data_IF_609117638784
#
_entry.id   IF_609117638784
#
_cell.length_a   1.000
_cell.length_b   1.000
_cell.length_c   1.000
_cell.angle_alpha   90.00
_cell.angle_beta   90.00
_cell.angle_gamma   90.00
#
_symmetry.space_group_name_H-M   'P 1'
#
loop_
_entity.id
_entity.type
_entity.pdbx_description
1 polymer ?
#
# COMPACT_ATOMS: atom_id res chain seq x y z
N UNK A 1 22.14 2.50 17.81
CA UNK A 1 21.33 3.65 18.27
C UNK A 1 21.01 2.72 19.66
N UNK A 2 21.05 3.47 21.07
CA UNK A 2 20.88 2.83 22.13
C UNK A 2 20.06 3.63 22.82
N UNK A 3 18.68 3.01 23.14
CA UNK A 3 17.62 3.27 23.71
C UNK A 3 17.62 3.69 25.27
N UNK A 4 17.63 4.81 25.99
CA UNK A 4 17.81 5.43 27.15
C UNK A 4 19.00 4.07 28.15
N UNK A 5 19.72 3.33 27.49
CA UNK A 5 21.18 2.68 28.06
C UNK A 5 20.41 1.52 28.54
N UNK A 6 19.25 1.29 27.63
CA UNK A 6 18.25 -0.07 28.17
C UNK A 6 18.44 -0.97 27.11
N UNK A 7 18.48 -0.73 25.87
CA UNK A 7 18.40 -1.17 24.48
C UNK A 7 19.44 -1.06 23.19
N UNK A 8 19.71 -1.96 23.30
CA UNK A 8 20.08 -1.73 21.47
C UNK A 8 19.80 -2.12 20.30
N UNK A 9 20.08 -1.11 19.29
CA UNK A 9 19.34 -1.54 17.86
C UNK A 9 20.73 -0.99 16.49
N UNK A 10 21.19 -2.57 16.08
CA UNK A 10 22.03 -2.17 15.56
C UNK A 10 21.28 -2.28 13.94
N UNK A 11 21.65 -1.23 12.87
CA UNK A 11 21.54 -1.40 11.51
C UNK A 11 22.86 -1.39 10.95
N UNK A 12 23.36 -2.40 10.01
CA UNK A 12 23.76 -1.83 8.93
C UNK A 12 23.37 -2.19 7.49
N UNK A 13 23.77 -1.46 6.40
CA UNK A 13 23.60 -1.71 5.50
C UNK A 13 24.76 -1.46 4.50
N UNK A 14 24.51 -2.21 2.96
CA UNK A 14 25.48 -2.24 1.90
C UNK A 14 24.93 -2.04 0.56
N UNK A 15 25.91 -1.02 -0.20
CA UNK A 15 25.05 -1.78 -1.52
C UNK A 15 26.93 -1.34 -2.49
N UNK A 16 26.84 -2.40 -3.53
CA UNK A 16 27.63 -2.60 -4.72
C UNK A 16 27.18 -2.40 -5.76
N UNK A 17 27.50 -1.41 -6.85
CA UNK A 17 26.96 -1.60 -8.34
C UNK A 17 28.14 -1.69 -9.66
N UNK A 18 28.03 -2.00 -10.40
CA UNK A 18 28.67 -2.70 -11.54
C UNK A 18 28.16 -1.90 -12.88
N UNK A 19 28.90 -0.98 -13.46
CA UNK A 19 27.86 -0.57 -14.85
C UNK A 19 28.87 -0.91 -16.00
N UNK A 20 29.12 -1.42 -16.71
CA UNK A 20 29.86 -1.87 -18.74
C UNK A 20 30.10 -0.15 -18.89
N UNK A 21 31.33 -0.45 -19.40
CA UNK A 21 31.70 1.33 -19.76
C UNK A 21 30.84 2.11 -20.91
N UNK A 22 30.58 0.96 -21.66
CA UNK A 22 29.05 0.88 -22.79
C UNK A 22 27.64 1.28 -22.51
N UNK A 23 27.52 0.95 -20.78
CA UNK A 23 26.45 0.78 -20.58
C UNK A 23 25.44 0.25 -21.26
N UNK A 24 25.90 -1.04 -21.78
CA UNK A 24 25.20 -2.41 -21.87
C UNK A 24 24.09 -3.29 -20.95
N UNK A 25 25.02 -3.42 -19.88
CA UNK A 25 24.86 -3.94 -18.73
C UNK A 25 25.06 -3.38 -17.61
N UNK A 26 24.60 -3.78 -16.53
CA UNK A 26 24.50 -3.32 -15.36
C UNK A 26 23.93 -3.99 -14.14
N UNK A 27 24.77 -4.62 -13.04
CA UNK A 27 24.31 -4.97 -11.83
C UNK A 27 24.10 -4.14 -10.56
N UNK A 28 23.26 -3.91 -9.67
CA UNK A 28 23.69 -3.55 -7.93
C UNK A 28 22.98 -4.95 -6.97
N UNK A 29 24.20 -5.04 -6.13
CA UNK A 29 23.73 -5.66 -4.84
C UNK A 29 22.98 -5.15 -3.66
N UNK A 30 22.71 -5.46 -3.22
CA UNK A 30 22.64 -4.56 -2.09
C UNK A 30 21.88 -5.44 -0.95
N UNK A 31 22.43 -5.13 0.50
CA UNK A 31 22.44 -5.99 1.54
C UNK A 31 22.09 -5.12 2.72
N UNK A 32 21.09 -5.41 3.67
CA UNK A 32 21.03 -4.49 5.01
C UNK A 32 20.35 -5.75 6.03
N UNK A 33 20.88 -5.97 7.23
CA UNK A 33 20.95 -6.01 8.53
C UNK A 33 20.02 -5.37 9.41
N UNK A 34 19.22 -5.58 10.56
CA UNK A 34 18.40 -4.63 11.62
C UNK A 34 18.43 -5.46 12.75
N UNK A 35 19.00 -5.41 13.90
CA UNK A 35 18.79 -6.30 15.00
C UNK A 35 18.67 -5.56 15.96
N UNK A 36 17.48 -5.17 16.98
CA UNK A 36 16.78 -4.63 18.09
C UNK A 36 16.20 -5.49 18.93
N UNK A 37 16.97 -5.50 20.36
CA UNK A 37 16.83 -6.13 21.48
C UNK A 37 15.53 -5.25 22.02
N UNK A 38 14.43 -6.02 23.01
CA UNK A 38 13.25 -5.41 23.31
C UNK A 38 13.73 -4.56 23.69
N UNK A 39 13.15 -3.63 24.19
CA UNK A 39 12.68 -1.88 25.14
C UNK A 39 11.48 -2.09 25.86
N UNK A 40 11.65 -1.98 27.26
CA UNK A 40 10.90 -1.66 28.09
C UNK A 40 11.20 -0.62 28.54
N UNK A 41 9.98 0.89 28.58
CA UNK A 41 9.92 1.81 28.82
C UNK A 41 10.10 1.96 30.51
N UNK A 42 9.02 1.65 31.02
CA UNK A 42 8.55 2.14 32.00
C UNK A 42 8.69 0.70 33.25
N UNK A 43 9.94 -0.63 33.20
CA UNK A 43 10.06 -1.12 33.49
C UNK A 43 8.74 -1.72 34.68
N UNK A 44 7.96 -2.22 33.95
CA UNK A 44 6.43 -3.14 33.49
C UNK A 44 6.93 -4.86 33.16
N UNK A 45 7.74 -5.23 32.49
CA UNK A 45 8.01 -6.54 32.68
C UNK A 45 7.47 -6.76 30.69
N UNK A 46 6.79 -5.81 30.75
CA UNK A 46 6.54 -5.91 29.01
C UNK A 46 6.85 -4.60 28.04
N UNK A 47 7.42 -5.12 26.81
CA UNK A 47 7.88 -4.28 25.91
C UNK A 47 7.19 -3.05 24.98
N UNK A 48 7.65 -1.97 24.95
CA UNK A 48 6.81 -0.82 24.03
C UNK A 48 7.35 -1.19 22.77
N UNK A 49 8.85 -1.95 22.67
CA UNK A 49 9.33 -1.84 21.15
C UNK A 49 9.87 -3.20 21.16
N UNK A 50 9.46 -4.37 20.40
CA UNK A 50 9.46 -5.78 20.44
C UNK A 50 11.03 -5.96 19.98
N UNK A 51 11.49 -6.93 20.12
CA UNK A 51 12.35 -7.99 19.15
C UNK A 51 12.38 -7.72 18.26
N UNK A 52 13.50 -7.40 17.27
CA UNK A 52 13.48 -7.41 15.94
C UNK A 52 14.73 -8.39 15.21
N UNK A 53 14.78 -8.78 14.02
CA UNK A 53 15.21 -9.78 13.23
C UNK A 53 15.27 -9.43 12.46
N UNK A 54 15.80 -8.55 11.23
CA UNK A 54 15.99 -8.76 9.78
C UNK A 54 17.03 -8.27 9.41
N UNK A 55 17.17 -9.43 8.20
CA UNK A 55 17.72 -9.58 6.92
C UNK A 55 17.58 -9.48 5.52
N UNK A 56 17.88 -8.59 4.70
CA UNK A 56 17.19 -8.27 3.18
C UNK A 56 18.24 -8.64 2.66
N UNK A 57 18.85 -9.44 1.43
CA UNK A 57 19.61 -9.25 0.51
C UNK A 57 18.67 -9.16 -1.03
N UNK A 58 19.50 -8.67 -1.96
CA UNK A 58 19.02 -8.46 -2.92
C UNK A 58 19.60 -7.95 -4.29
N UNK A 59 19.48 -7.98 -5.62
CA UNK A 59 19.79 -7.47 -6.67
C UNK A 59 18.53 -6.72 -7.56
N UNK A 60 19.47 -5.87 -8.58
CA UNK A 60 18.80 -5.52 -9.56
C UNK A 60 19.76 -5.45 -11.26
N UNK A 61 19.14 -5.70 -11.94
CA UNK A 61 20.00 -6.28 -13.24
C UNK A 61 19.65 -5.51 -13.98
N UNK A 62 20.29 -5.21 -15.18
CA UNK A 62 19.85 -4.59 -16.76
C UNK A 62 20.97 -5.34 -17.57
N UNK A 63 19.69 -5.64 -18.55
CA UNK A 63 21.12 -5.91 -19.96
C UNK A 63 19.92 -5.34 -21.39
N UNK A 64 20.99 -4.21 -21.95
CA UNK A 64 20.98 -3.70 -23.26
C UNK A 64 21.12 -4.64 -24.58
N UNK A 65 20.23 -6.08 -25.01
CA UNK A 65 20.99 -6.73 -26.10
C UNK A 65 20.77 -5.28 -27.27
N UNK A 66 20.26 -4.52 -27.79
CA UNK A 66 20.32 -3.56 -28.81
C UNK A 66 20.15 -1.86 -27.87
N UNK A 67 20.60 -0.78 -28.11
CA UNK A 67 19.96 0.45 -28.47
C UNK A 67 18.68 1.07 -27.94
N UNK A 68 17.52 -0.07 -28.42
CA UNK A 68 16.14 0.08 -28.29
C UNK A 68 15.72 -0.88 -27.70
N UNK A 69 16.56 -1.91 -27.19
CA UNK A 69 16.13 -2.70 -25.91
C UNK A 69 16.74 -2.80 -24.87
N UNK A 70 15.68 -2.92 -23.54
CA UNK A 70 16.25 -3.09 -22.31
C UNK A 70 15.24 -4.27 -21.42
N UNK A 71 16.54 -4.97 -21.23
CA UNK A 71 15.57 -6.01 -19.92
C UNK A 71 16.32 -5.76 -18.62
N UNK A 72 15.24 -6.13 -17.86
CA UNK A 72 15.71 -5.48 -16.34
C UNK A 72 15.23 -7.01 -15.69
N UNK A 73 16.13 -7.36 -14.35
CA UNK A 73 15.88 -8.22 -13.48
C UNK A 73 16.01 -7.52 -11.99
N UNK A 74 15.18 -8.06 -11.16
CA UNK A 74 15.43 -7.87 -9.85
C UNK A 74 14.65 -9.38 -9.13
N UNK A 75 15.69 -9.42 -7.92
CA UNK A 75 14.99 -10.05 -7.05
C UNK A 75 15.55 -9.51 -5.43
N UNK A 76 14.67 -9.81 -4.69
CA UNK A 76 15.38 -9.64 -3.48
C UNK A 76 14.35 -10.84 -2.53
N UNK A 77 15.07 -11.03 -1.07
CA UNK A 77 14.64 -12.12 -0.29
C UNK A 77 14.99 -10.83 1.62
N UNK A 78 13.67 -11.33 2.08
CA UNK A 78 13.40 -10.87 3.40
C UNK A 78 13.55 -11.80 4.80
N UNK A 79 14.29 -12.24 5.47
CA UNK A 79 14.05 -12.90 6.74
C UNK A 79 13.91 -12.16 7.73
N UNK A 80 12.67 -11.90 8.40
CA UNK A 80 12.14 -10.83 9.61
C UNK A 80 11.71 -11.24 10.73
N UNK A 81 12.07 -11.88 11.86
CA UNK A 81 11.47 -12.15 13.03
C UNK A 81 10.89 -10.82 13.84
N UNK A 82 10.02 -10.73 14.41
CA UNK A 82 9.44 -10.03 15.42
C UNK A 82 8.78 -10.12 16.78
N UNK A 83 9.15 -10.08 17.99
CA UNK A 83 8.49 -10.80 18.68
C UNK A 83 8.28 -9.34 20.23
N UNK A 84 6.97 -8.94 20.36
CA UNK A 84 6.24 -7.59 21.57
C UNK A 84 6.05 -8.72 22.64
N UNK A 85 5.57 -8.11 23.36
CA UNK A 85 5.22 -8.90 25.17
C UNK A 85 6.22 -9.21 26.07
N UNK A 86 5.94 -10.24 26.81
CA UNK A 86 7.18 -10.62 28.01
C UNK A 86 7.65 -11.38 27.66
N UNK A 87 8.39 -11.49 28.78
CA UNK A 87 9.20 -13.32 29.11
C UNK A 87 10.03 -13.44 28.17
N UNK A 88 10.85 -13.04 27.00
CA UNK A 88 11.42 -13.25 25.92
C UNK A 88 12.33 -14.41 25.57
N UNK A 89 12.82 -15.11 26.46
CA UNK A 89 13.38 -15.92 27.10
C UNK A 89 12.79 -17.75 27.36
N UNK A 90 11.63 -17.32 27.33
CA UNK A 90 10.14 -18.27 27.15
C UNK A 90 9.86 -18.82 25.66
N UNK A 91 9.49 -19.73 25.74
CA UNK A 91 8.38 -19.92 24.07
C UNK A 91 7.01 -18.80 24.43
N UNK A 92 6.57 -18.70 22.98
CA UNK A 92 5.26 -17.82 23.01
C UNK A 92 4.46 -18.00 23.62
N UNK A 93 4.04 -19.12 23.93
CA UNK A 93 3.18 -19.56 24.95
C UNK A 93 2.65 -19.71 26.06
N UNK A 94 4.36 -19.79 26.31
CA UNK A 94 4.39 -19.62 28.05
C UNK A 94 4.33 -18.19 28.78
N UNK A 95 4.60 -16.84 27.89
CA UNK A 95 4.45 -15.77 28.21
C UNK A 95 2.93 -15.48 28.24
N UNK A 96 3.09 -14.38 29.00
CA UNK A 96 2.01 -13.54 29.86
C UNK A 96 1.09 -12.84 28.60
N UNK A 97 1.50 -12.14 27.38
CA UNK A 97 1.26 -11.66 26.44
C UNK A 97 2.69 -11.82 25.08
N UNK A 98 2.60 -12.22 24.39
CA UNK A 98 3.09 -12.15 23.06
C UNK A 98 2.58 -12.34 21.86
N UNK A 99 2.92 -11.17 21.00
CA UNK A 99 2.90 -11.00 19.58
C UNK A 99 4.15 -11.33 18.95
N UNK A 100 4.37 -12.46 18.49
CA UNK A 100 5.23 -13.08 17.65
C UNK A 100 5.05 -13.09 15.81
N UNK A 101 5.99 -12.72 15.15
CA UNK A 101 5.84 -13.33 13.64
C UNK A 101 7.50 -13.18 13.16
N UNK A 102 7.36 -14.58 12.11
CA UNK A 102 8.99 -15.08 11.44
C UNK A 102 8.09 -15.20 10.47
N UNK A 103 8.82 -14.18 9.24
CA UNK A 103 8.10 -14.23 7.68
C UNK A 103 9.79 -14.48 7.09
N UNK A 104 9.35 -14.92 5.92
CA UNK A 104 10.29 -15.18 4.92
C UNK A 104 9.64 -14.85 3.56
N UNK A 105 9.95 -13.60 2.98
CA UNK A 105 9.45 -13.22 1.77
C UNK A 105 10.38 -12.98 0.53
N UNK A 106 10.02 -13.74 -0.70
CA UNK A 106 10.80 -14.13 -1.81
C UNK A 106 10.78 -13.09 -2.30
N UNK A 107 10.71 -12.11 -3.09
CA UNK A 107 10.25 -10.95 -4.36
C UNK A 107 10.83 -11.06 -5.47
N UNK A 108 10.35 -11.35 -6.77
CA UNK A 108 11.03 -11.23 -7.97
C UNK A 108 10.67 -10.64 -8.88
N UNK A 109 10.83 -10.27 -10.55
CA UNK A 109 10.76 -9.54 -11.28
C UNK A 109 11.38 -9.62 -12.82
N UNK A 110 10.70 -9.55 -13.46
CA UNK A 110 11.30 -9.22 -15.21
C UNK A 110 10.68 -8.30 -16.01
N UNK A 111 11.47 -7.38 -16.90
CA UNK A 111 10.53 -6.47 -17.47
C UNK A 111 11.43 -6.81 -18.86
N UNK A 112 10.92 -6.81 -20.40
CA UNK A 112 11.60 -5.94 -21.19
C UNK A 112 11.12 -4.98 -21.93
N UNK A 113 11.80 -4.10 -22.01
CA UNK A 113 11.53 -2.71 -23.02
C UNK A 113 11.78 -3.07 -24.37
N UNK A 114 11.37 -2.67 -25.37
CA UNK A 114 11.11 -2.74 -26.76
C UNK A 114 11.08 -1.45 -26.98
N UNK A 115 12.12 -0.59 -28.09
CA UNK A 115 11.74 1.25 -28.52
C UNK A 115 12.00 0.79 -29.90
N UNK A 116 11.28 1.51 -30.41
CA UNK A 116 11.50 1.89 -32.02
C UNK A 116 11.22 3.85 -32.50
N UNK A 117 11.04 3.75 -33.72
CA UNK A 117 11.34 5.26 -34.25
C UNK A 117 11.31 5.89 -33.53
N UNK A 118 13.00 6.15 -33.42
CA UNK A 118 13.30 7.23 -32.19
C UNK A 118 13.03 7.29 -30.75
N UNK A 119 12.79 6.74 -30.22
CA UNK A 119 11.87 6.01 -29.32
C UNK A 119 10.59 6.73 -28.89
N UNK A 120 9.72 6.89 -30.04
CA UNK A 120 8.47 7.26 -30.22
C UNK A 120 7.65 6.35 -29.60
N UNK A 121 7.48 5.28 -29.61
CA UNK A 121 6.81 3.76 -29.20
C UNK A 121 7.63 3.14 -28.09
N UNK A 122 6.91 2.29 -27.22
CA UNK A 122 7.41 1.41 -26.42
C UNK A 122 6.54 0.63 -26.60
N UNK A 123 7.12 -0.96 -26.16
CA UNK A 123 5.92 -2.25 -25.98
C UNK A 123 6.79 -2.29 -24.46
N UNK A 124 6.36 -2.49 -23.19
CA UNK A 124 6.82 -3.00 -22.63
C UNK A 124 5.70 -4.53 -22.10
N UNK A 125 6.91 -5.59 -21.83
CA UNK A 125 6.14 -6.62 -21.05
C UNK A 125 6.62 -6.96 -19.49
N UNK A 126 5.89 -7.06 -18.53
CA UNK A 126 6.60 -7.24 -17.30
C UNK A 126 5.98 -8.47 -17.10
N UNK A 127 6.42 -8.97 -15.56
CA UNK A 127 6.15 -10.29 -14.87
C UNK A 127 6.53 -10.04 -13.39
N UNK A 128 5.50 -10.07 -11.91
CA UNK A 128 6.35 -9.87 -10.96
C UNK A 128 5.94 -10.91 -10.00
N UNK A 129 6.88 -11.41 -8.93
CA UNK A 129 6.37 -12.93 -8.11
C UNK A 129 6.81 -12.07 -6.68
N UNK A 130 5.40 -12.56 -5.69
CA UNK A 130 6.08 -12.69 -4.08
C UNK A 130 5.14 -13.54 -3.61
N UNK A 131 6.39 -14.67 -2.86
CA UNK A 131 5.77 -14.99 -1.66
C UNK A 131 6.33 -15.16 -0.57
N UNK A 132 5.28 -15.03 0.41
CA UNK A 132 5.66 -14.83 1.82
C UNK A 132 5.01 -15.81 2.56
N UNK A 133 5.61 -16.62 3.34
CA UNK A 133 5.50 -17.47 4.41
C UNK A 133 5.65 -16.64 5.80
N UNK A 134 4.65 -17.24 6.32
CA UNK A 134 4.70 -16.70 7.85
C UNK A 134 3.98 -17.59 8.89
N UNK A 135 5.12 -17.91 9.95
CA UNK A 135 4.76 -18.51 11.50
C UNK A 135 4.17 -17.05 12.18
N UNK A 136 3.25 -17.32 13.30
CA UNK A 136 2.70 -16.28 13.84
C UNK A 136 2.48 -17.10 15.02
N UNK A 137 2.14 -16.45 16.15
CA UNK A 137 1.80 -16.26 17.33
C UNK A 137 1.00 -15.25 18.11
N UNK A 138 0.02 -15.06 18.51
CA UNK A 138 -1.08 -13.83 18.46
C UNK A 138 -1.90 -14.40 20.18
N UNK A 139 -0.85 -14.60 20.91
CA UNK A 139 -1.85 -15.44 22.30
C UNK A 139 -1.68 -14.14 23.57
N UNK A 140 -2.44 -15.04 24.82
CA UNK A 140 -2.06 -14.01 25.76
C UNK A 140 -2.45 -15.38 27.42
N UNK A 141 -2.07 -15.19 27.94
CA UNK A 141 -2.43 -16.26 29.11
C UNK A 141 -2.13 -17.91 28.97
N UNK A 142 -0.71 -17.73 28.34
CA UNK A 142 -0.41 -18.66 27.75
C UNK A 142 -1.16 -20.21 26.98
N UNK A 143 -1.50 -18.90 26.27
CA UNK A 143 -2.82 -20.08 25.46
C UNK A 143 -1.93 -20.58 24.30
N UNK A 144 -1.62 -22.39 24.35
CA UNK A 144 -1.14 -23.43 23.20
C UNK A 144 -2.18 -23.04 21.81
N UNK A 145 -3.04 -22.46 21.56
CA UNK A 145 -3.89 -22.53 20.27
C UNK A 145 -3.66 -21.30 19.38
N UNK A 146 -2.86 -20.29 19.81
CA UNK A 146 -2.50 -18.91 19.33
C UNK A 146 -1.76 -18.85 18.51
N UNK A 147 -0.89 -20.22 17.65
CA UNK A 147 -0.19 -20.33 16.57
C UNK A 147 -0.69 -21.05 15.60
N UNK A 148 -0.20 -20.09 14.73
CA UNK A 148 -0.92 -19.49 12.81
C UNK A 148 0.35 -19.69 11.69
N UNK A 149 -0.11 -19.85 11.00
CA UNK A 149 0.76 -19.91 9.36
C UNK A 149 -0.16 -19.81 8.54
N UNK A 150 0.71 -18.56 7.71
CA UNK A 150 0.21 -18.29 6.55
C UNK A 150 0.91 -18.36 4.91
N UNK A 151 0.86 -18.81 4.19
CA UNK A 151 1.58 -19.38 3.02
C UNK A 151 1.02 -18.09 2.24
N UNK A 152 1.26 -17.35 1.27
CA UNK A 152 0.77 -15.83 0.40
C UNK A 152 1.39 -16.38 -1.04
N UNK A 153 1.13 -15.99 -1.85
CA UNK A 153 1.38 -16.31 -3.12
C UNK A 153 0.96 -15.07 -4.26
N UNK A 154 1.55 -14.01 -4.57
CA UNK A 154 1.12 -13.44 -5.41
C UNK A 154 2.14 -13.06 -7.24
N UNK A 155 1.28 -12.97 -7.96
CA UNK A 155 2.00 -12.81 -9.19
C UNK A 155 1.03 -11.77 -10.49
N UNK A 156 1.66 -11.10 -10.96
CA UNK A 156 0.75 -10.15 -11.82
C UNK A 156 2.26 -10.54 -13.15
N UNK A 157 1.60 -10.42 -14.54
CA UNK A 157 1.82 -10.44 -15.58
C UNK A 157 1.39 -9.51 -16.32
N UNK A 158 2.05 -8.74 -17.16
CA UNK A 158 1.28 -7.57 -18.12
C UNK A 158 2.04 -6.80 -19.41
N UNK A 159 1.43 -6.16 -20.19
CA UNK A 159 1.75 -5.77 -21.10
C UNK A 159 1.76 -4.63 -21.89
N UNK A 160 2.45 -3.62 -21.75
CA UNK A 160 1.99 -1.86 -22.02
C UNK A 160 2.41 -1.77 -23.59
N UNK A 161 1.49 -0.96 -23.93
CA UNK A 161 2.14 0.07 -25.28
C UNK A 161 1.54 1.33 -24.60
N UNK A 162 3.20 2.31 -25.46
CA UNK A 162 3.10 3.98 -25.50
C UNK A 162 3.70 4.61 -26.92
N UNK A 163 2.57 5.24 -26.88
CA UNK A 163 2.90 5.76 -28.46
C UNK A 163 2.79 6.97 -28.35
N UNK A 164 4.11 8.08 -28.75
CA UNK A 164 3.77 9.65 -28.72
C UNK A 164 3.41 9.88 -30.53
N UNK A 165 2.43 10.46 -30.41
CA UNK A 165 1.85 10.98 -31.80
C UNK A 165 1.98 12.07 -32.14
N UNK A 166 2.56 13.07 -33.50
CA UNK A 166 2.77 14.38 -33.50
C UNK A 166 1.13 14.97 -33.32
N UNK A 167 0.26 14.21 -33.46
CA UNK A 167 -1.00 14.66 -34.00
C UNK A 167 -1.99 13.45 -33.27
N UNK A 168 -3.26 13.74 -32.34
CA UNK A 168 -4.25 12.98 -32.33
C UNK A 168 -4.94 13.58 -32.24
N UNK A 169 -6.56 13.36 -33.24
CA UNK A 169 -7.88 14.34 -33.18
C UNK A 169 -6.98 15.56 -32.98
N UNK A 170 -6.80 16.42 -32.26
CA UNK A 170 -6.61 17.79 -32.20
C UNK A 170 -5.02 18.49 -31.24
N UNK A 171 -4.48 17.62 -30.90
CA UNK A 171 -3.03 17.66 -30.09
C UNK A 171 -2.12 16.86 -30.86
N UNK A 172 -0.88 17.25 -30.62
CA UNK A 172 0.22 16.14 -29.99
C UNK A 172 0.07 15.22 -28.96
N UNK A 173 -0.13 14.25 -28.92
CA UNK A 173 -0.60 13.33 -27.65
C UNK A 173 0.67 11.97 -27.55
N UNK A 174 0.54 11.90 -26.23
CA UNK A 174 0.96 10.23 -26.20
C UNK A 174 -0.34 9.35 -25.05
N UNK A 175 -0.32 8.39 -26.43
CA UNK A 175 -1.07 7.41 -26.11
C UNK A 175 -0.73 6.01 -25.38
N UNK A 176 -1.39 5.20 -24.16
CA UNK A 176 -0.78 4.48 -23.34
C UNK A 176 -2.06 4.04 -23.68
N UNK A 177 -1.23 2.13 -23.73
CA UNK A 177 -2.87 0.73 -23.49
C UNK A 177 -2.22 -0.29 -22.81
N UNK A 178 -2.56 -1.17 -22.75
CA UNK A 178 -2.06 -2.44 -21.92
C UNK A 178 -3.46 -3.32 -21.52
N UNK A 179 -2.60 -4.55 -21.23
CA UNK A 179 -3.23 -5.86 -20.27
C UNK A 179 -2.34 -5.86 -19.24
N UNK A 180 -2.71 -6.19 -18.09
CA UNK A 180 -2.55 -7.10 -17.10
C UNK A 180 -3.47 -8.04 -16.22
N UNK A 181 -2.54 -9.14 -16.08
CA UNK A 181 -3.52 -10.31 -14.75
C UNK A 181 -2.67 -10.23 -14.12
N UNK A 182 -3.26 -10.08 -12.83
CA UNK A 182 -2.82 -10.98 -11.41
C UNK A 182 -3.91 -12.12 -10.62
N UNK A 183 -2.84 -12.71 -10.18
CA UNK A 183 -3.16 -13.54 -9.31
C UNK A 183 -2.76 -13.80 -7.92
N UNK A 184 -3.54 -13.59 -6.77
CA UNK A 184 -3.15 -14.05 -5.71
C UNK A 184 -3.44 -15.13 -4.64
N UNK A 185 -2.82 -15.84 -4.58
CA UNK A 185 -3.33 -17.40 -3.40
C UNK A 185 -2.80 -17.24 -2.12
N UNK A 186 -3.85 -17.42 -1.26
CA UNK A 186 -3.90 -16.79 0.30
C UNK A 186 -4.20 -18.44 0.71
N UNK A 187 -3.13 -18.65 1.63
CA UNK A 187 -3.93 -19.94 2.88
C UNK A 187 -3.07 -19.82 4.04
N UNK A 188 -4.56 -19.33 4.94
CA UNK A 188 -3.98 -19.20 6.49
C UNK A 188 -4.73 -19.99 7.27
N UNK A 189 -3.65 -20.47 8.68
CA UNK A 189 -4.16 -21.34 9.35
C UNK A 189 -3.97 -21.10 10.47
N UNK A 190 -4.47 -21.40 11.69
CA UNK A 190 -5.06 -20.82 13.07
C UNK A 190 -5.60 -22.19 13.85
N UNK A 191 -4.96 -23.24 13.92
CA UNK A 191 -5.84 -24.71 14.10
C UNK A 191 -6.51 -24.58 15.76
N UNK A 192 -5.95 -23.59 16.38
CA UNK A 192 -6.22 -23.74 17.86
C UNK A 192 -7.47 -22.95 17.93
N UNK A 193 -7.39 -22.20 16.89
CA UNK A 193 -8.80 -20.90 16.35
C UNK A 193 -9.78 -21.59 15.59
N UNK A 194 -9.67 -22.74 15.18
CA UNK A 194 -10.73 -23.62 13.98
C UNK A 194 -10.68 -23.01 12.43
N UNK A 195 -9.32 -21.76 12.83
CA UNK A 195 -9.27 -20.66 11.21
C UNK A 195 -9.00 -22.13 10.26
N UNK A 196 -9.11 -22.19 9.17
CA UNK A 196 -8.64 -22.62 8.02
C UNK A 196 -9.07 -21.54 6.69
N UNK A 197 -8.44 -20.32 6.37
CA UNK A 197 -9.01 -19.57 5.41
C UNK A 197 -8.01 -19.80 4.16
N UNK A 198 -8.65 -19.90 2.99
CA UNK A 198 -8.08 -20.02 1.41
C UNK A 198 -8.74 -19.07 0.46
N UNK A 199 -7.60 -18.37 0.28
CA UNK A 199 -8.69 -17.40 -0.91
C UNK A 199 -7.74 -17.79 -2.04
N UNK A 200 -8.16 -17.75 -3.29
CA UNK A 200 -7.61 -16.98 -4.65
C UNK A 200 -8.45 -16.38 -5.66
N UNK A 201 -7.51 -15.30 -5.60
CA UNK A 201 -8.25 -13.76 -6.32
C UNK A 201 -7.68 -13.90 -7.68
N UNK A 202 -8.08 -13.50 -8.63
CA UNK A 202 -7.91 -13.54 -9.94
C UNK A 202 -8.10 -12.07 -10.56
N UNK A 203 -7.24 -11.28 -10.96
CA UNK A 203 -8.18 -9.75 -11.99
C UNK A 203 -7.03 -9.95 -13.15
N UNK A 204 -8.26 -10.12 -14.28
CA UNK A 204 -7.66 -9.45 -15.52
C UNK A 204 -8.30 -8.23 -15.81
N UNK A 205 -7.61 -7.56 -16.38
CA UNK A 205 -7.58 -6.03 -16.35
C UNK A 205 -6.82 -5.58 -18.07
N UNK A 206 -7.69 -4.66 -18.86
CA UNK A 206 -7.64 -3.98 -19.81
C UNK A 206 -7.50 -2.26 -19.44
N UNK A 207 -6.67 -1.27 -19.95
CA UNK A 207 -6.80 0.00 -19.77
C UNK A 207 -6.28 0.94 -20.83
N UNK A 208 -6.57 1.98 -21.12
CA UNK A 208 -5.98 2.70 -21.97
C UNK A 208 -6.09 4.42 -22.01
N UNK A 209 -5.62 4.64 -21.79
CA UNK A 209 -5.13 6.28 -21.67
C UNK A 209 -4.80 7.39 -22.78
N UNK A 210 -5.02 8.34 -23.00
CA UNK A 210 -4.36 9.60 -23.61
C UNK A 210 -4.29 10.98 -23.20
N UNK A 211 -2.77 11.15 -23.36
CA UNK A 211 -2.61 12.56 -22.57
C UNK A 211 -2.43 13.50 -24.27
N UNK A 212 -2.74 14.69 -24.03
CA UNK A 212 -2.67 15.75 -24.97
C UNK A 212 -1.99 16.68 -24.60
N UNK A 213 -1.20 16.98 -25.18
CA UNK A 213 -0.86 18.00 -24.88
C UNK A 213 -0.71 19.37 -26.12
N UNK A 214 -1.06 20.30 -24.97
CA UNK A 214 -1.20 21.82 -25.77
C UNK A 214 0.05 23.60 -24.98
N UNK A 215 -0.17 24.11 -25.94
CA UNK A 215 0.77 25.21 -25.21
C UNK A 215 0.52 24.96 -23.86
N UNK A 216 0.01 25.48 -23.11
CA UNK A 216 -0.67 25.93 -21.82
C UNK A 216 -1.92 24.92 -20.79
N UNK A 217 -2.30 24.27 -21.81
CA UNK A 217 -2.52 23.43 -21.25
C UNK A 217 -2.60 21.71 -21.45
N UNK A 218 -2.46 20.77 -20.57
CA UNK A 218 -2.40 19.34 -20.89
C UNK A 218 -3.66 18.34 -19.96
N UNK A 219 -4.10 17.44 -21.11
CA UNK A 219 -5.46 16.78 -20.65
C UNK A 219 -5.37 15.17 -21.05
N UNK A 220 -5.23 14.58 -19.63
CA UNK A 220 -5.19 13.36 -19.79
C UNK A 220 -6.79 12.30 -19.22
N UNK A 221 -7.41 11.65 -20.42
CA UNK A 221 -8.45 10.79 -20.31
C UNK A 221 -8.22 9.44 -20.02
N UNK A 222 -8.09 8.33 -19.43
CA UNK A 222 -8.24 7.40 -19.10
C UNK A 222 -9.69 6.46 -18.92
N UNK A 223 -9.54 4.80 -18.99
CA UNK A 223 -10.35 4.06 -18.30
C UNK A 223 -9.38 3.09 -17.98
N UNK A 224 -10.05 1.82 -17.48
CA UNK A 224 -9.44 0.95 -16.25
C UNK A 224 -10.96 -0.06 -16.42
N UNK A 225 -10.60 -1.23 -17.16
CA UNK A 225 -11.82 -2.22 -16.80
C UNK A 225 -11.09 -3.17 -16.75
N UNK A 226 -11.55 -3.57 -15.56
CA UNK A 226 -11.24 -5.16 -14.40
C UNK A 226 -12.25 -6.41 -14.26
N UNK A 227 -11.76 -7.14 -14.48
CA UNK A 227 -12.55 -8.68 -14.23
C UNK A 227 -12.08 -9.39 -12.69
N UNK A 228 -12.48 -9.21 -11.73
CA UNK A 228 -12.02 -10.11 -11.02
C UNK A 228 -13.25 -11.17 -10.58
N UNK A 229 -12.67 -12.40 -10.19
CA UNK A 229 -12.87 -13.35 -9.77
C UNK A 229 -14.35 -13.08 -8.94
N UNK A 230 -14.31 -12.46 -7.99
CA UNK A 230 -15.09 -12.25 -6.38
C UNK A 230 -16.20 -11.16 -6.92
N UNK A 231 -16.35 -10.54 -8.01
CA UNK A 231 -17.39 -9.52 -8.44
C UNK A 231 -17.71 -10.14 -10.16
N UNK A 232 -18.93 -10.42 -9.80
CA UNK A 232 -19.81 -10.34 -11.23
C UNK A 232 -19.62 -9.74 -12.19
N UNK A 233 -19.65 -8.39 -11.55
CA UNK A 233 -19.50 -7.44 -13.23
C UNK A 233 -17.85 -6.91 -13.28
N UNK A 234 -18.30 -6.46 -14.43
CA UNK A 234 -16.80 -5.57 -15.16
C UNK A 234 -17.19 -4.18 -14.15
N UNK A 235 -15.58 -3.81 -13.90
CA UNK A 235 -15.30 -2.66 -12.83
C UNK A 235 -15.09 -1.79 -14.34
N UNK A 236 -15.82 -0.66 -14.11
CA UNK A 236 -15.16 0.78 -15.10
C UNK A 236 -14.54 1.70 -14.44
N UNK A 237 -13.72 2.35 -14.21
CA UNK A 237 -12.87 2.90 -13.56
C UNK A 237 -11.88 4.23 -14.36
N UNK A 238 -12.89 5.33 -14.43
CA UNK A 238 -12.26 6.32 -15.62
C UNK A 238 -11.25 7.18 -14.43
N UNK A 239 -10.87 7.83 -15.45
CA UNK A 239 -9.69 8.80 -14.91
C UNK A 239 -9.70 10.06 -16.09
N UNK A 240 -9.65 11.36 -15.92
CA UNK A 240 -9.69 12.58 -16.09
C UNK A 240 -8.48 13.50 -15.39
N UNK A 241 -7.93 14.06 -15.77
CA UNK A 241 -6.87 15.15 -15.50
C UNK A 241 -6.53 16.24 -16.53
N UNK A 242 -6.57 17.42 -16.19
CA UNK A 242 -6.11 18.90 -16.62
C UNK A 242 -5.29 19.45 -16.10
N UNK A 243 -4.23 19.66 -16.49
CA UNK A 243 -3.04 20.86 -15.98
C UNK A 243 -3.04 22.18 -16.96
N UNK A 244 -3.48 22.92 -16.47
CA UNK A 244 -3.56 24.36 -16.66
C UNK A 244 -2.26 25.39 -16.21
N UNK A 245 -1.25 25.31 -17.19
CA UNK A 245 -0.03 25.99 -16.91
C UNK A 245 0.41 27.01 -18.18
N UNK A 246 -0.09 28.30 -17.62
CA UNK A 246 -0.02 29.65 -18.06
C UNK A 246 1.08 30.39 -18.44
N UNK A 247 2.12 29.86 -17.08
CA UNK A 247 3.44 30.57 -17.28
C UNK A 247 4.52 29.36 -16.80
N UNK A 248 5.29 29.60 -16.57
CA UNK A 248 6.21 28.71 -15.66
C UNK A 248 6.57 29.04 -14.39
N UNK A 249 5.54 30.11 -13.62
CA UNK A 249 5.30 30.10 -12.42
C UNK A 249 4.64 29.95 -11.49
N UNK A 250 3.28 29.51 -13.18
CA UNK A 250 1.71 28.84 -11.67
C UNK A 250 1.38 27.89 -13.01
N UNK A 251 0.74 27.12 -11.85
CA UNK A 251 -0.23 26.18 -12.73
C UNK A 251 -1.32 25.66 -11.86
N UNK A 252 -2.09 25.18 -12.04
CA UNK A 252 -3.89 24.56 -11.60
C UNK A 252 -3.85 23.51 -12.34
N UNK A 253 -4.36 22.67 -10.75
CA UNK A 253 -4.82 20.69 -11.90
C UNK A 253 -6.09 20.40 -11.45
N UNK A 254 -6.52 20.02 -12.12
CA UNK A 254 -8.30 19.13 -11.54
C UNK A 254 -7.98 17.72 -11.79
N UNK A 255 -8.61 16.95 -11.19
CA UNK A 255 -8.29 15.94 -11.34
C UNK A 255 -9.73 15.11 -10.85
N UNK A 256 -10.56 13.70 -11.28
CA UNK A 256 -11.38 13.20 -11.34
C UNK A 256 -10.68 12.11 -11.27
N UNK A 257 -11.02 10.84 -10.59
CA UNK A 257 -10.63 9.26 -10.78
C UNK A 257 -11.50 8.15 -9.58
N UNK A 258 -11.81 7.17 -9.94
CA UNK A 258 -12.52 6.15 -9.39
C UNK A 258 -11.33 5.08 -9.05
N UNK A 259 -12.09 4.23 -8.06
CA UNK A 259 -11.35 3.54 -7.72
C UNK A 259 -12.56 2.37 -6.89
N UNK A 260 -11.90 0.40 -6.61
CA UNK A 260 -12.09 0.07 -6.06
C UNK A 260 -11.52 -1.20 -4.98
N UNK A 261 -12.50 -0.81 -3.83
CA UNK A 261 -11.46 -2.42 -2.97
C UNK A 261 -12.67 -3.78 -3.51
N UNK A 262 -11.82 -4.92 -3.80
CA UNK A 262 -12.46 -5.79 -3.40
C UNK A 262 -13.23 -6.48 -2.62
N UNK A 263 -14.25 -7.41 -2.37
CA UNK A 263 -14.76 -8.31 -0.82
C UNK A 263 -13.53 -9.39 -0.92
N UNK A 264 -12.53 -9.18 -0.24
CA UNK A 264 -11.82 -9.98 -0.10
C UNK A 264 -11.23 -10.07 1.65
N UNK A 265 -10.43 -11.15 1.53
CA UNK A 265 -9.60 -10.89 3.42
C UNK A 265 -8.28 -10.40 2.77
N UNK A 266 -7.67 -9.28 3.27
CA UNK A 266 -7.03 -8.43 3.94
C UNK A 266 -6.05 -8.82 4.85
N UNK A 267 -4.87 -8.88 5.27
CA UNK A 267 -3.28 -8.81 5.96
C UNK A 267 -4.40 -8.59 7.23
N UNK A 268 -4.97 -7.27 7.35
CA UNK A 268 -5.41 -6.98 9.02
C UNK A 268 -6.54 -8.04 9.09
N UNK A 269 -7.39 -9.00 8.65
CA UNK A 269 -8.08 -9.84 8.90
C UNK A 269 -7.39 -11.35 9.28
N UNK A 270 -6.53 -11.24 8.90
CA UNK A 270 -5.64 -12.80 9.42
C UNK A 270 -4.96 -12.71 10.59
N UNK A 271 -4.50 -10.76 11.57
CA UNK A 271 -4.08 -10.82 12.84
C UNK A 271 -5.87 -10.92 13.39
N UNK A 272 -5.29 -12.02 14.59
CA UNK A 272 -5.92 -12.18 16.04
C UNK A 272 -5.26 -11.35 16.96
N UNK A 273 -5.99 -10.26 17.40
CA UNK A 273 -5.80 -9.90 18.82
C UNK A 273 -6.25 -10.19 19.64
N UNK A 274 -5.33 -10.53 20.64
CA UNK A 274 -5.73 -11.20 21.60
C UNK A 274 -6.35 -10.28 23.20
N UNK A 275 -6.70 -9.26 23.41
CA UNK A 275 -7.19 -8.10 24.08
C UNK A 275 -7.46 -8.48 25.38
N UNK A 276 -7.07 -8.94 26.31
CA UNK A 276 -7.39 -9.09 28.08
C UNK A 276 -8.18 -10.94 27.97
N UNK A 277 -7.43 -11.15 26.88
CA UNK A 277 -7.33 -13.16 26.98
C UNK A 277 -8.53 -13.54 25.74
N UNK A 278 -9.45 -12.25 25.34
CA UNK A 278 -10.15 -13.14 24.43
C UNK A 278 -9.70 -12.95 22.91
N UNK A 279 -9.52 -14.03 21.91
CA UNK A 279 -9.05 -13.99 20.29
C UNK A 279 -10.79 -13.11 19.91
N UNK A 280 -10.17 -12.52 19.17
CA UNK A 280 -10.78 -11.92 17.97
C UNK A 280 -10.91 -12.06 16.70
N UNK A 281 -11.51 -12.97 16.05
CA UNK A 281 -11.80 -13.44 14.50
C UNK A 281 -12.89 -12.36 13.49
N UNK A 282 -12.00 -12.34 12.49
CA UNK A 282 -12.86 -11.71 11.14
C UNK A 282 -13.18 -12.55 10.68
N UNK A 283 -14.75 -12.55 10.34
CA UNK A 283 -15.25 -13.51 8.97
C UNK A 283 -15.75 -12.47 8.06
N UNK A 284 -15.80 -12.58 6.54
CA UNK A 284 -16.46 -11.93 5.76
C UNK A 284 -17.57 -12.67 5.24
N UNK A 285 -18.65 -11.32 5.26
CA UNK A 285 -20.17 -11.41 5.07
C UNK A 285 -20.44 -12.29 3.77
N UNK A 286 -21.36 -13.28 3.37
CA UNK A 286 -21.43 -14.20 2.09
C UNK A 286 -22.05 -12.89 1.31
N UNK A 287 -22.47 -11.62 1.80
CA UNK A 287 -22.93 -10.71 0.77
C UNK A 287 -22.44 -9.45 0.17
N UNK A 288 -20.59 -9.64 0.51
CA UNK A 288 -19.94 -8.54 0.94
C UNK A 288 -19.44 -7.69 -0.76
N UNK A 289 -19.64 -7.06 -0.98
CA UNK A 289 -19.63 -6.53 -2.39
C UNK A 289 -18.63 -5.38 -2.28
N UNK A 290 -18.43 -4.71 -3.43
CA UNK A 290 -17.09 -4.12 -3.57
C UNK A 290 -17.59 -2.62 -2.73
N UNK A 291 -16.30 -2.12 -2.50
CA UNK A 291 -16.57 -0.91 -1.74
C UNK A 291 -16.07 0.28 -3.60
N UNK A 292 -16.74 1.24 -3.82
CA UNK A 292 -16.22 2.24 -4.81
C UNK A 292 -16.01 3.32 -4.29
N UNK A 293 -14.94 3.81 -4.68
CA UNK A 293 -14.81 5.65 -4.87
C UNK A 293 -14.62 6.48 -5.82
N UNK A 294 -15.01 7.66 -5.65
CA UNK A 294 -15.34 8.53 -6.93
C UNK A 294 -13.74 9.73 -5.87
N UNK A 295 -13.22 10.16 -6.36
CA UNK A 295 -12.30 11.13 -5.77
C UNK A 295 -12.34 12.80 -6.79
N UNK A 296 -12.08 13.43 -6.32
CA UNK A 296 -12.12 14.56 -6.52
C UNK A 296 -10.96 15.71 -6.24
N UNK A 297 -10.44 16.08 -7.09
CA UNK A 297 -8.99 16.90 -6.33
C UNK A 297 -9.10 18.28 -7.30
N UNK A 298 -8.34 19.19 -7.11
CA UNK A 298 -7.62 20.80 -7.35
C UNK A 298 -6.95 21.13 -6.44
N UNK A 299 -6.05 21.44 -7.70
CA UNK A 299 -4.53 22.06 -6.61
C UNK A 299 -3.89 22.92 -7.88
N UNK A 300 -3.25 24.25 -7.17
CA UNK A 300 -2.62 25.64 -7.60
C UNK A 300 -1.50 25.45 -7.26
N UNK A 301 -0.53 25.69 -7.87
CA UNK A 301 1.03 25.85 -7.59
C UNK A 301 1.51 27.08 -8.02
N UNK A 302 1.99 27.78 -7.16
CA UNK A 302 2.53 28.80 -7.93
C UNK A 302 4.06 29.19 -6.80
N UNK A 303 4.97 29.19 -8.03
CA UNK A 303 6.36 29.55 -7.67
C UNK A 303 6.48 31.72 -8.15
N UNK A 304 7.64 31.76 -7.27
CA UNK A 304 7.75 33.50 -7.59
C UNK A 304 9.32 33.98 -7.24
N UNK A 305 9.83 34.75 -7.77
CA UNK A 305 11.43 34.89 -7.21
C UNK A 305 10.85 35.71 -6.52
N UNK A 306 11.50 36.71 -5.22
CA UNK A 306 11.37 38.06 -4.80
C UNK A 306 12.77 38.33 -4.27
N UNK A 307 13.67 39.15 -5.16
CA UNK A 307 15.12 39.01 -5.01
C UNK A 307 16.23 38.06 -4.94
N UNK A 308 16.43 38.28 -3.84
CA UNK A 308 17.41 36.68 -3.49
C UNK A 308 16.39 35.85 -3.21
N UNK A 309 15.24 36.02 -2.80
CA UNK A 309 14.56 34.74 -2.06
C UNK A 309 13.57 33.89 -3.21
N UNK A 310 12.91 33.21 -3.04
CA UNK A 310 12.05 31.95 -3.87
C UNK A 310 11.46 31.23 -2.97
N UNK A 311 9.96 31.65 -3.61
CA UNK A 311 8.68 31.27 -2.79
C UNK A 311 8.09 29.96 -3.82
N UNK A 312 7.75 29.17 -2.94
CA UNK A 312 6.56 28.24 -3.68
C UNK A 312 5.43 28.30 -2.68
N UNK A 313 4.25 28.28 -3.23
CA UNK A 313 3.24 27.90 -2.45
C UNK A 313 1.90 26.61 -3.03
N UNK A 314 2.27 25.69 -2.38
CA UNK A 314 1.14 24.41 -2.96
C UNK A 314 -0.24 24.78 -2.48
N UNK A 315 -1.62 24.88 -2.84
CA UNK A 315 -2.85 24.63 -2.37
C UNK A 315 -3.57 23.43 -3.09
N UNK A 316 -3.90 22.70 -2.06
CA UNK A 316 -4.67 21.48 -2.72
C UNK A 316 -6.46 21.29 -1.57
N UNK A 317 -7.12 21.14 -2.89
CA UNK A 317 -8.66 20.75 -2.33
C UNK A 317 -8.76 19.38 -2.50
N UNK A 318 -9.35 18.34 -1.92
CA UNK A 318 -9.53 17.09 -2.19
C UNK A 318 -11.42 16.73 -1.73
N UNK A 319 -11.84 16.16 -2.22
CA UNK A 319 -13.65 15.04 -2.00
C UNK A 319 -13.25 14.43 -2.41
N UNK A 320 -13.28 12.61 -1.62
CA UNK A 320 -13.67 11.79 -2.01
C UNK A 320 -14.95 11.09 -1.42
N UNK A 321 -15.92 10.36 -2.38
CA UNK A 321 -17.24 10.08 -1.59
C UNK A 321 -16.72 8.15 -1.72
N UNK A 322 -16.80 7.63 -1.25
CA UNK A 322 -16.94 5.99 -0.92
C UNK A 322 -18.02 5.19 -0.53
N UNK A 323 -18.23 4.54 -1.37
CA UNK A 323 -19.54 3.71 -1.32
C UNK A 323 -19.34 2.39 -0.71
N UNK A 324 -20.43 1.47 0.12
CA UNK A 324 -19.89 0.51 0.58
C UNK A 324 -18.83 -0.18 1.06
N UNK A 325 -18.42 0.78 2.11
CA UNK A 325 -17.58 0.92 2.69
C UNK A 325 -17.31 -0.29 3.93
N UNK A 326 -16.41 -1.04 4.36
CA UNK A 326 -16.15 -2.33 4.94
C UNK A 326 -16.36 -1.46 6.67
N UNK A 327 -16.94 -2.07 7.08
CA UNK A 327 -17.32 -2.24 8.42
C UNK A 327 -16.90 -3.37 9.01
N UNK A 328 -16.65 -3.47 10.27
CA UNK A 328 -16.43 -4.82 11.33
C UNK A 328 -17.58 -4.64 12.32
N UNK A 329 -18.92 -5.72 12.53
CA UNK A 329 -19.44 -5.55 13.29
C UNK A 329 -19.17 -6.72 14.19
N UNK A 330 -19.59 -6.75 15.49
CA UNK A 330 -19.50 -8.04 16.24
C UNK A 330 -21.10 -8.93 16.04
N UNK A 331 -20.44 -9.73 15.90
CA UNK A 331 -21.80 -10.89 15.68
C UNK A 331 -21.62 -11.66 16.71
N UNK A 332 -21.01 -11.82 17.73
CA UNK A 332 -21.61 -12.25 19.25
C UNK A 332 -19.96 -13.42 19.33
N UNK A 333 -20.20 -14.55 19.81
CA UNK A 333 -18.74 -15.80 20.02
C UNK A 333 -19.01 -16.95 19.30
N UNK A 334 -18.02 -17.74 19.41
CA UNK A 334 -17.86 -19.15 18.64
C UNK A 334 -18.28 -19.61 19.86
N UNK A 335 -17.82 -21.25 19.08
CA UNK A 335 -18.50 -22.37 20.67
C UNK A 335 -17.30 -22.59 21.15
N UNK A 336 -16.01 -21.61 21.41
CA UNK A 336 -14.52 -21.52 22.02
C UNK A 336 -14.81 -20.42 23.09
N UNK A 337 -16.08 -19.43 22.81
CA UNK A 337 -15.88 -18.30 23.11
C UNK A 337 -14.75 -16.89 22.74
N UNK A 338 -14.29 -17.12 21.76
CA UNK A 338 -13.70 -15.87 20.83
C UNK A 338 -14.75 -15.18 20.35
N UNK A 339 -14.58 -14.33 20.56
CA UNK A 339 -15.15 -12.83 19.81
C UNK A 339 -15.15 -12.93 18.43
N UNK A 340 -16.51 -13.01 17.52
CA UNK A 340 -16.32 -13.27 16.24
C UNK A 340 -16.78 -11.86 15.48
N UNK A 341 -16.36 -11.00 14.64
CA UNK A 341 -16.29 -9.74 13.85
C UNK A 341 -17.12 -10.42 12.72
N UNK A 342 -17.95 -9.90 11.88
CA UNK A 342 -17.96 -9.72 10.73
C UNK A 342 -17.58 -8.74 9.66
N UNK A 343 -17.03 -8.68 8.77
CA UNK A 343 -16.57 -7.70 7.96
C UNK A 343 -17.61 -7.51 6.65
N UNK A 344 -18.61 -6.59 6.68
CA UNK A 344 -20.06 -6.15 5.91
C UNK A 344 -19.60 -4.67 5.33
N UNK A 345 -20.48 -4.30 4.30
CA UNK A 345 -20.75 -2.96 3.65
C UNK A 345 -21.37 -2.57 4.83
N UNK A 346 -21.20 -1.37 5.03
CA UNK A 346 -22.01 -0.41 5.62
C UNK A 346 -22.28 0.65 4.61
N UNK A 347 -22.83 2.08 4.88
CA UNK A 347 -23.67 2.92 4.09
C UNK A 347 -22.85 3.55 3.47
N UNK A 348 -21.84 4.44 3.64
CA UNK A 348 -20.62 4.69 2.63
C UNK A 348 -19.90 5.93 3.65
N UNK A 349 -18.80 6.57 2.87
CA UNK A 349 -18.37 7.49 3.85
C UNK A 349 -17.85 8.99 2.85
N UNK A 350 -17.09 9.62 3.34
CA UNK A 350 -17.34 10.82 3.00
C UNK A 350 -15.82 11.41 3.62
N UNK A 351 -14.72 11.68 2.56
CA UNK A 351 -13.30 12.32 3.17
C UNK A 351 -13.00 13.05 2.31
N UNK A 352 -12.64 14.64 2.98
CA UNK A 352 -12.31 15.68 1.92
C UNK A 352 -11.41 16.46 3.00
N UNK A 353 -10.49 17.43 2.58
CA UNK A 353 -9.98 18.24 3.42
C UNK A 353 -9.11 19.54 2.23
N UNK A 354 -8.20 20.08 2.90
CA UNK A 354 -7.24 20.79 2.19
C UNK A 354 -6.12 20.82 2.68
N UNK A 355 -4.81 20.91 1.83
CA UNK A 355 -3.41 20.73 2.24
C UNK A 355 -2.83 22.64 1.52
N UNK A 356 -2.16 22.33 2.34
CA UNK A 356 -1.52 23.56 2.24
C UNK A 356 0.25 23.59 2.35
N UNK A 357 0.93 23.27 1.18
CA UNK A 357 2.75 23.42 1.25
C UNK A 357 3.19 24.68 1.03
N UNK A 358 3.96 25.38 1.99
CA UNK A 358 4.37 26.61 1.61
C UNK A 358 6.16 26.36 1.89
N UNK A 359 7.08 27.08 0.90
CA UNK A 359 8.23 27.14 1.11
C UNK A 359 9.06 28.30 0.71
N UNK A 360 10.18 28.96 1.22
CA UNK A 360 10.66 30.15 1.05
C UNK A 360 11.91 29.94 1.48
N UNK A 361 13.01 30.15 0.36
CA UNK A 361 14.55 29.76 0.74
C UNK A 361 15.28 31.28 -0.17
N UNK A 362 16.02 31.87 0.78
CA UNK A 362 17.04 32.41 0.58
C UNK A 362 18.55 31.72 -0.22
N UNK A 363 18.69 31.52 -1.34
CA UNK A 363 19.93 31.29 -2.04
C UNK A 363 20.16 29.22 -1.50
N UNK A 364 21.77 29.13 -0.98
CA UNK A 364 21.88 28.13 -0.13
C UNK A 364 21.73 28.40 2.02
N UNK A 365 21.75 29.63 1.96
CA UNK A 365 21.87 30.22 3.38
C UNK A 365 20.26 29.81 4.26
N UNK A 366 19.46 29.38 3.72
CA UNK A 366 17.99 29.63 4.76
C UNK A 366 16.95 29.05 3.72
N UNK A 367 16.41 27.77 4.41
CA UNK A 367 15.00 27.43 3.69
C UNK A 367 14.11 27.68 4.91
N UNK A 368 12.69 27.64 4.81
CA UNK A 368 11.84 27.67 5.86
C UNK A 368 10.72 26.85 4.78
N UNK A 369 10.37 25.94 5.39
CA UNK A 369 8.97 24.58 5.03
C UNK A 369 7.91 25.20 5.98
N UNK A 370 6.36 25.37 5.42
CA UNK A 370 5.25 25.39 6.58
C UNK A 370 4.48 23.94 5.66
N UNK A 371 4.37 22.96 6.35
CA UNK A 371 3.08 22.13 5.74
C UNK A 371 1.90 21.90 7.07
N UNK A 372 0.59 22.21 6.02
CA UNK A 372 -0.86 22.34 6.96
C UNK A 372 -1.75 21.79 6.00
N UNK A 373 -2.45 20.17 7.39
CA UNK A 373 -3.26 19.62 6.51
C UNK A 373 -4.52 19.99 7.31
N UNK A 374 -5.52 20.20 6.75
CA UNK A 374 -6.82 19.97 7.60
C UNK A 374 -8.07 19.09 7.05
N UNK A 375 -8.44 17.93 7.02
CA UNK A 375 -8.91 16.60 6.61
C UNK A 375 -10.44 16.60 7.41
N UNK A 376 -11.14 16.36 6.91
CA UNK A 376 -12.27 15.40 7.59
C UNK A 376 -12.87 14.12 6.90
N UNK A 377 -13.54 13.50 8.05
CA UNK A 377 -13.75 11.99 7.21
C UNK A 377 -15.05 11.83 8.42
N UNK A 378 -16.16 11.31 7.40
CA UNK A 378 -17.50 10.64 8.02
C UNK A 378 -18.10 9.91 7.38
N UNK A 379 -19.01 8.86 8.35
CA UNK A 379 -19.75 7.88 6.96
C UNK A 379 -20.99 8.57 7.16
N UNK A 380 -21.73 8.22 6.27
CA UNK A 380 -22.70 8.81 5.64
C UNK A 380 -24.35 8.45 6.33
N UNK A 381 -24.28 7.59 7.12
CA UNK A 381 -25.14 6.85 8.53
C UNK A 381 -24.18 6.88 9.42
N UNK A 382 -24.71 7.06 10.54
CA UNK A 382 -24.27 6.70 11.91
C UNK A 382 -24.09 4.87 11.64
N UNK A 383 -22.71 4.58 12.28
CA UNK A 383 -22.07 3.20 12.28
C UNK A 383 -22.08 2.97 14.13
N UNK A 384 -22.83 1.63 14.24
CA UNK A 384 -22.53 1.02 15.53
C UNK A 384 -21.15 0.93 15.97
N UNK A 385 -19.92 1.64 16.81
CA UNK A 385 -18.77 1.92 17.09
C UNK A 385 -18.63 0.69 18.24
N UNK A 386 -19.76 0.57 19.11
CA UNK A 386 -19.95 -0.35 20.64
C UNK A 386 -21.02 -0.30 21.32
N UNK A 387 -21.68 -1.51 22.02
CA UNK A 387 -22.41 -1.46 22.38
C UNK A 387 -22.56 -1.61 24.37
N UNK A 388 -23.08 -0.62 24.81
CA UNK A 388 -22.94 -0.41 26.15
C UNK A 388 -24.41 -1.04 26.96
N UNK A 389 -24.27 -1.70 27.87
CA UNK A 389 -25.34 -2.50 28.59
C UNK A 389 -26.40 -2.55 28.06
N UNK A 390 -26.15 -2.98 26.27
CA UNK A 390 -27.57 -3.56 25.53
C UNK A 390 -27.83 -2.36 24.29
N UNK A 391 -26.97 -1.17 25.00
CA UNK A 391 -27.42 -0.08 24.26
C UNK A 391 -26.43 0.56 23.14
N UNK A 392 -27.02 0.33 21.98
CA UNK A 392 -25.79 0.86 20.92
C UNK A 392 -25.44 2.42 20.40
N UNK A 393 -24.03 2.45 20.91
CA UNK A 393 -23.34 3.74 20.45
C UNK A 393 -23.32 3.99 19.30
N UNK A 394 -23.39 4.90 18.20
CA UNK A 394 -23.34 5.31 17.13
C UNK A 394 -22.67 6.36 16.88
N UNK A 395 -22.03 6.65 15.90
CA UNK A 395 -20.86 7.89 15.55
C UNK A 395 -20.81 7.95 14.04
N UNK A 396 -20.96 9.26 13.26
CA UNK A 396 -20.83 9.49 12.08
C UNK A 396 -19.28 9.52 12.13
N UNK A 397 -18.08 9.34 13.02
CA UNK A 397 -16.94 9.81 12.96
C UNK A 397 -16.36 8.61 12.12
N UNK A 398 -15.59 8.41 11.24
CA UNK A 398 -14.71 7.70 10.95
C UNK A 398 -13.26 7.84 12.02
N UNK A 399 -13.12 6.63 12.91
CA UNK A 399 -11.82 6.32 13.21
C UNK A 399 -10.57 6.04 13.11
N UNK A 400 -9.74 6.66 13.07
CA UNK A 400 -8.45 6.61 12.61
C UNK A 400 -8.05 5.16 13.21
N UNK A 401 -7.70 4.52 11.60
CA UNK A 401 -7.24 3.25 12.19
C UNK A 401 -5.96 3.21 12.62
#
# INVERSE_FOLDING_TARGET
SCMDGKSWEQYMGGNVSLVAKDNSYGIALYESYRNRNPYDRDDDGFSELGKLNMNTFGFRAYYRPTHFSRINLEYHTTNEFRRGGNKFDLQPHESDITEQTKHIINSGGASYDLFWREYKHKISLYGSIQHTDRNSYYGAQQDMNAYGKTDDLTWVAGGMYVGNMNNCFFAPATFTGGLEYQNNSLHDVMTGYHRDMKQDVRIASAFVQNEWKMRQLTMLVGARLDKHNLIDKLIFSPRINFLYKPTEDFQARLTYSTGFRAPQAYDEDLHVTAVGGEGVQIKLADNLREERSNSYSGSVDWSTHLGHWQANILLEGFYTDLRHVFVLEDIGKDDNGDKIKERRNGSGARVYGVNLDAKLAHGKEAQFQLGFTAQRSRYMDAEVWTKVDGEELTTKRMMRT
#
